data_IF_449406864856
#
_entry.id   IF_449406864856
#
_cell.length_a   1.000
_cell.length_b   1.000
_cell.length_c   1.000
_cell.angle_alpha   90.00
_cell.angle_beta   90.00
_cell.angle_gamma   90.00
#
_symmetry.space_group_name_H-M   'P 1'
#
loop_
_entity.id
_entity.type
_entity.pdbx_description
1 polymer ?
#
# COMPACT_ATOMS: atom_id res chain seq x y z
N UNK A 1 -24.23 -39.67 21.80
CA UNK A 1 -22.80 -38.88 20.90
C UNK A 1 -22.44 -37.96 20.32
N UNK A 2 -22.27 -36.79 21.24
CA UNK A 2 -22.70 -35.06 20.94
C UNK A 2 -21.42 -34.85 19.36
N UNK A 3 -22.51 -34.79 18.64
CA UNK A 3 -21.84 -34.06 17.36
C UNK A 3 -20.82 -32.24 17.75
N UNK A 4 -19.78 -32.15 17.86
CA UNK A 4 -19.05 -31.16 18.19
C UNK A 4 -19.29 -30.65 16.49
N UNK A 5 -20.10 -29.63 16.60
CA UNK A 5 -19.69 -28.47 15.45
C UNK A 5 -18.36 -27.86 15.16
N UNK A 6 -17.39 -28.51 13.91
CA UNK A 6 -16.38 -27.27 14.18
C UNK A 6 -17.15 -26.12 13.98
N UNK A 7 -17.17 -25.39 14.76
CA UNK A 7 -17.11 -23.37 14.42
C UNK A 7 -15.86 -23.09 13.48
N UNK A 8 -16.65 -22.75 12.08
CA UNK A 8 -15.57 -21.81 11.66
C UNK A 8 -15.10 -20.88 11.85
N UNK A 9 -13.77 -20.64 11.94
CA UNK A 9 -12.43 -19.64 12.26
C UNK A 9 -13.76 -18.39 11.72
N UNK A 10 -13.71 -17.57 12.86
CA UNK A 10 -14.42 -16.14 12.32
C UNK A 10 -13.52 -15.28 11.50
N UNK A 11 -14.43 -14.74 10.53
CA UNK A 11 -13.62 -14.25 9.47
C UNK A 11 -13.21 -12.98 10.07
N UNK A 12 -11.58 -12.38 9.89
CA UNK A 12 -11.15 -11.21 10.17
C UNK A 12 -11.36 -10.12 9.65
N UNK A 13 -12.17 -9.09 11.05
CA UNK A 13 -12.67 -8.26 10.70
C UNK A 13 -11.46 -7.36 11.06
N UNK A 14 -11.57 -5.99 10.24
CA UNK A 14 -10.78 -4.85 10.48
C UNK A 14 -11.59 -3.52 10.94
N UNK A 15 -11.01 -3.23 12.02
CA UNK A 15 -12.03 -2.06 12.52
C UNK A 15 -10.95 -0.29 12.33
N UNK A 16 -9.94 -0.56 12.26
CA UNK A 16 -9.08 0.66 12.01
C UNK A 16 -7.68 0.12 10.65
N UNK A 17 -7.97 0.87 9.67
CA UNK A 17 -6.87 0.26 8.54
C UNK A 17 -5.76 1.61 8.39
N UNK A 18 -4.87 1.50 8.34
CA UNK A 18 -4.04 2.04 7.93
C UNK A 18 -3.35 2.18 6.57
N UNK A 19 -3.07 3.08 5.51
CA UNK A 19 -2.67 3.00 3.96
C UNK A 19 -1.72 4.21 4.39
N UNK A 20 -0.14 3.23 4.35
CA UNK A 20 0.92 3.86 4.59
C UNK A 20 1.62 4.21 2.61
N UNK A 21 1.99 5.35 1.78
CA UNK A 21 2.07 4.71 0.70
C UNK A 21 2.59 6.08 0.29
N UNK A 22 2.34 5.96 -1.05
CA UNK A 22 3.07 7.27 -1.95
C UNK A 22 2.34 7.89 -2.96
N UNK A 23 2.77 8.60 -4.25
CA UNK A 23 1.30 8.87 -4.86
C UNK A 23 -0.11 8.10 -5.22
N UNK A 24 0.55 7.14 -5.34
CA UNK A 24 -0.53 5.90 -6.24
C UNK A 24 -2.02 5.61 -4.88
N UNK A 25 -1.40 5.79 -3.80
CA UNK A 25 -2.32 5.78 -2.56
C UNK A 25 -2.49 7.27 -1.88
N UNK A 26 -2.29 8.19 -2.37
CA UNK A 26 -2.62 10.08 -1.64
C UNK A 26 -1.79 10.75 -2.81
N UNK A 27 -2.38 11.65 -3.43
CA UNK A 27 -1.57 12.76 -3.91
C UNK A 27 -2.51 14.23 -3.89
N UNK A 28 -1.87 15.10 -2.83
CA UNK A 28 -2.62 16.62 -2.76
C UNK A 28 -2.94 16.79 -4.12
N UNK A 29 -3.35 17.68 -4.58
CA UNK A 29 -3.23 18.87 -5.89
C UNK A 29 -2.64 19.65 -6.14
N UNK A 30 -2.07 19.46 -7.14
CA UNK A 30 -0.41 19.96 -7.70
C UNK A 30 -0.67 20.79 -8.90
N UNK A 31 -0.91 21.99 -9.52
CA UNK A 31 -1.30 22.33 -10.53
C UNK A 31 -0.33 22.71 -11.87
N UNK A 32 1.13 22.22 -10.78
CA UNK A 32 1.98 22.56 -12.38
C UNK A 32 2.01 20.52 -12.68
N UNK A 33 1.21 20.17 -12.11
CA UNK A 33 1.49 18.80 -13.38
C UNK A 33 -0.11 18.69 -13.77
N UNK A 34 -1.16 19.22 -13.29
CA UNK A 34 -2.16 19.61 -13.79
C UNK A 34 -3.26 18.41 -12.48
N UNK A 35 -2.96 18.58 -12.08
CA UNK A 35 -3.86 17.54 -10.45
C UNK A 35 -4.29 18.14 -9.63
N UNK A 36 -5.81 17.77 -9.70
CA UNK A 36 -6.50 18.39 -8.64
C UNK A 36 -7.36 17.35 -7.43
N UNK A 37 -6.67 16.31 -7.67
CA UNK A 37 -7.16 14.96 -6.50
C UNK A 37 -6.86 15.37 -5.35
N UNK A 38 -7.16 14.98 -4.32
CA UNK A 38 -6.83 14.68 -3.12
C UNK A 38 -7.17 13.11 -2.45
N UNK A 39 -7.05 12.10 -3.42
CA UNK A 39 -6.69 10.98 -3.81
C UNK A 39 -5.54 10.15 -4.18
N UNK A 40 -5.46 8.70 -4.56
CA UNK A 40 -4.91 7.99 -5.63
C UNK A 40 -4.37 8.52 -6.60
N UNK A 41 -3.27 9.33 -7.06
CA UNK A 41 -2.84 10.22 -8.06
C UNK A 41 -3.32 8.93 -9.64
N UNK A 42 -3.80 9.85 -10.57
CA UNK A 42 -4.93 9.88 -11.57
C UNK A 42 -6.14 8.77 -11.96
N UNK A 43 -6.86 8.01 -10.46
CA UNK A 43 -7.74 7.69 -10.86
C UNK A 43 -8.88 8.96 -11.04
N UNK A 44 -9.95 8.61 -11.19
CA UNK A 44 -10.23 9.76 -11.84
C UNK A 44 -11.57 10.30 -10.98
N UNK A 45 -11.94 9.52 -10.06
CA UNK A 45 -12.72 10.46 -8.60
C UNK A 45 -12.05 9.47 -7.67
N UNK A 46 -12.47 9.81 -6.25
CA UNK A 46 -11.70 9.39 -5.04
C UNK A 46 -11.92 8.08 -4.80
N UNK A 47 -13.28 7.62 -5.40
CA UNK A 47 -13.81 6.50 -4.77
C UNK A 47 -13.29 4.90 -5.99
N UNK A 48 -12.88 5.66 -6.67
CA UNK A 48 -12.09 4.44 -7.79
C UNK A 48 -10.43 4.46 -7.61
N UNK A 49 -9.90 5.18 -6.61
CA UNK A 49 -8.63 4.83 -5.83
C UNK A 49 -8.58 3.47 -5.32
N UNK A 50 -7.50 2.71 -5.03
CA UNK A 50 -7.35 1.43 -4.74
C UNK A 50 -7.53 1.37 -3.19
N UNK A 51 -7.59 2.56 -2.54
CA UNK A 51 -7.35 2.58 -1.22
C UNK A 51 -9.09 2.77 -0.58
N UNK A 52 -9.80 3.57 -1.55
CA UNK A 52 -11.33 3.32 -1.45
C UNK A 52 -11.99 2.14 -1.98
N UNK A 53 -11.59 1.48 -2.84
CA UNK A 53 -11.91 0.27 -3.17
C UNK A 53 -11.80 -0.67 -2.52
N UNK A 54 -10.53 -0.79 -1.08
CA UNK A 54 -10.08 -1.85 -0.38
C UNK A 54 -11.12 -1.82 0.57
N UNK A 55 -11.18 -0.20 1.19
CA UNK A 55 -12.45 -0.49 2.35
C UNK A 55 -13.62 -0.31 1.95
N UNK A 56 -14.05 0.01 0.99
CA UNK A 56 -15.43 -0.20 0.54
C UNK A 56 -15.60 -1.81 0.44
N UNK A 57 -14.86 -2.60 -0.15
CA UNK A 57 -14.77 -3.96 -0.32
C UNK A 57 -14.88 -5.07 1.22
N UNK A 58 -13.82 -4.08 2.38
CA UNK A 58 -13.84 -4.70 3.85
C UNK A 58 -15.26 -4.36 4.35
N UNK A 59 -15.49 -3.35 4.35
CA UNK A 59 -16.79 -2.53 4.80
C UNK A 59 -18.20 -3.49 4.60
N UNK A 60 -18.31 -3.36 3.03
CA UNK A 60 -19.24 -4.73 2.33
C UNK A 60 -19.22 -5.95 3.60
N UNK A 61 -18.28 -6.45 3.39
CA UNK A 61 -17.65 -8.02 3.87
C UNK A 61 -17.86 -8.10 5.07
N UNK A 62 -17.26 -7.32 6.27
CA UNK A 62 -17.75 -7.19 7.45
C UNK A 62 -18.84 -6.37 8.02
N UNK A 63 -19.88 -5.94 7.41
CA UNK A 63 -21.15 -5.43 7.61
C UNK A 63 -20.83 -4.01 8.40
N UNK A 64 -19.35 -3.32 8.60
CA UNK A 64 -19.17 -2.02 9.28
C UNK A 64 -18.34 -1.60 8.95
N UNK A 65 -18.53 -0.25 8.58
CA UNK A 65 -17.08 0.95 8.15
C UNK A 65 -16.40 0.90 8.96
N UNK A 66 -14.74 0.42 8.61
CA UNK A 66 -13.79 0.52 9.90
C UNK A 66 -13.46 2.02 9.21
N UNK A 67 -12.65 2.66 10.45
CA UNK A 67 -11.74 3.89 10.70
C UNK A 67 -10.89 3.64 9.63
N UNK A 68 -10.41 5.15 8.97
CA UNK A 68 -9.44 4.83 7.59
C UNK A 68 -8.51 5.54 8.06
N UNK A 69 -6.75 5.80 7.95
CA UNK A 69 -5.84 6.82 8.26
C UNK A 69 -5.19 6.64 6.76
N UNK A 70 -4.87 7.74 6.06
CA UNK A 70 -4.36 7.24 4.70
C UNK A 70 -3.08 8.62 4.97
N UNK A 71 -1.78 8.04 4.40
CA UNK A 71 -0.24 8.58 4.77
C UNK A 71 0.21 8.72 3.28
N UNK A 72 0.62 9.38 3.16
CA UNK A 72 1.49 9.71 1.59
C UNK A 72 2.98 10.15 3.25
N UNK A 73 3.56 8.83 2.30
CA UNK A 73 5.28 8.89 3.20
C UNK A 73 6.10 8.56 1.88
N UNK A 74 6.24 9.26 0.58
CA UNK A 74 7.05 8.85 0.01
C UNK A 74 8.55 10.00 0.52
N UNK A 75 8.48 10.83 1.06
CA UNK A 75 9.45 10.99 1.76
C UNK A 75 10.34 9.92 2.67
N UNK A 76 9.73 9.12 3.49
CA UNK A 76 10.21 8.12 3.72
C UNK A 76 11.33 7.36 2.37
N UNK A 77 10.35 7.31 1.20
CA UNK A 77 11.12 6.30 0.12
C UNK A 77 12.70 7.03 -0.61
N UNK A 78 12.63 8.72 -0.08
CA UNK A 78 13.63 9.41 -0.61
C UNK A 78 14.79 9.19 0.07
N UNK A 79 14.54 9.09 1.70
CA UNK A 79 15.43 9.42 2.55
C UNK A 79 15.52 8.52 3.29
N UNK A 80 15.13 6.85 3.46
CA UNK A 80 14.85 5.98 4.34
C UNK A 80 15.84 5.83 5.23
N UNK A 81 16.91 5.71 5.02
CA UNK A 81 18.31 5.67 5.40
C UNK A 81 18.18 6.14 7.34
N UNK A 82 17.85 7.58 6.84
CA UNK A 82 17.84 8.69 8.18
C UNK A 82 16.31 9.21 8.36
N UNK A 83 15.05 8.36 8.01
CA UNK A 83 13.99 8.90 8.38
C UNK A 83 13.38 8.99 9.24
N UNK A 84 13.29 9.70 10.33
CA UNK A 84 12.59 10.00 11.23
C UNK A 84 11.06 9.08 11.98
N UNK A 85 10.89 8.25 11.96
CA UNK A 85 9.37 7.43 12.11
C UNK A 85 9.27 7.86 12.86
N UNK A 86 9.76 7.69 14.73
CA UNK A 86 8.61 8.36 15.72
C UNK A 86 8.11 9.38 15.82
N UNK A 87 8.99 10.63 14.66
CA UNK A 87 8.25 12.37 14.34
C UNK A 87 7.36 12.17 14.10
N UNK A 88 7.72 11.46 11.97
CA UNK A 88 7.14 12.02 11.36
C UNK A 88 5.71 11.35 11.09
N UNK A 89 5.99 10.08 11.50
CA UNK A 89 4.71 9.05 11.96
C UNK A 89 4.03 8.83 12.72
N UNK A 90 4.42 9.93 13.85
CA UNK A 90 3.41 9.81 15.08
C UNK A 90 1.90 9.67 15.25
N UNK A 91 1.18 10.19 14.13
CA UNK A 91 -0.02 10.07 14.10
C UNK A 91 -0.73 8.63 13.30
N UNK A 92 -0.12 7.94 12.55
CA UNK A 92 0.22 7.24 12.43
C UNK A 92 0.49 6.00 12.95
N UNK A 93 1.01 6.00 14.35
CA UNK A 93 1.48 4.97 15.22
C UNK A 93 0.62 5.52 16.51
N UNK A 94 -0.08 6.29 16.60
CA UNK A 94 -1.03 6.60 17.28
C UNK A 94 -2.24 6.15 16.72
N UNK A 95 -2.64 6.13 16.00
CA UNK A 95 -3.94 5.75 15.16
C UNK A 95 -4.30 3.91 15.87
N UNK A 96 -3.12 3.12 15.72
CA UNK A 96 -3.05 1.79 16.49
C UNK A 96 -4.09 0.98 15.35
N UNK A 97 -3.44 0.87 14.23
CA UNK A 97 -4.67 -0.29 13.19
C UNK A 97 -4.16 -1.31 13.77
N UNK A 98 -5.53 -1.66 12.98
CA UNK A 98 -5.55 -3.51 13.27
C UNK A 98 -4.98 -4.08 11.64
N UNK A 99 -4.72 -3.06 10.80
CA UNK A 99 -4.58 -3.78 9.23
C UNK A 99 -3.72 -2.28 9.10
N UNK A 100 -2.70 -2.83 8.23
CA UNK A 100 -1.66 -1.51 7.77
C UNK A 100 -0.92 -2.08 6.53
N UNK A 101 -1.49 -1.14 5.38
CA UNK A 101 -1.13 -1.77 4.13
C UNK A 101 0.01 -0.47 3.54
N UNK A 102 1.37 -1.56 3.28
CA UNK A 102 2.13 -0.49 2.85
C UNK A 102 2.39 -0.42 1.67
N UNK A 103 2.71 0.58 0.79
CA UNK A 103 2.48 0.91 -0.73
C UNK A 103 3.31 1.50 -1.25
N UNK A 104 4.92 1.01 -1.04
CA UNK A 104 5.98 2.27 -1.18
C UNK A 104 6.91 1.71 -2.09
N UNK A 105 8.26 2.03 -2.18
CA UNK A 105 9.32 1.49 -3.02
C UNK A 105 9.85 2.56 -4.70
N UNK A 106 8.18 3.00 -4.82
CA UNK A 106 8.28 3.62 -6.47
C UNK A 106 9.18 4.80 -6.51
N UNK A 107 9.01 6.10 -5.46
CA UNK A 107 10.38 7.13 -5.49
C UNK A 107 11.73 6.73 -5.01
N UNK A 108 12.05 5.27 -4.92
CA UNK A 108 13.39 4.82 -3.79
C UNK A 108 14.52 5.07 -5.12
N UNK A 109 15.54 5.86 -4.66
CA UNK A 109 16.74 5.99 -5.54
C UNK A 109 17.30 4.48 -6.09
N UNK A 110 17.95 4.56 -6.79
CA UNK A 110 18.52 2.93 -7.98
C UNK A 110 19.08 2.49 -6.63
N UNK A 111 18.69 0.93 -6.13
CA UNK A 111 19.44 0.65 -5.60
C UNK A 111 21.02 -0.59 -6.58
N UNK A 112 21.89 0.55 -6.21
CA UNK A 112 23.05 -0.63 -7.12
C UNK A 112 24.00 -1.29 -6.93
N UNK A 113 23.95 -1.68 -5.64
CA UNK A 113 24.98 -2.59 -4.76
C UNK A 113 24.27 -3.10 -3.97
N UNK A 114 24.81 -4.24 -3.64
CA UNK A 114 24.10 -5.31 -2.12
C UNK A 114 24.21 -4.07 -1.07
N UNK A 115 24.49 -3.62 -0.74
CA UNK A 115 24.58 -2.36 0.51
C UNK A 115 23.84 -1.58 0.61
N UNK A 116 23.46 -1.22 -0.91
CA UNK A 116 22.06 -0.36 -0.91
C UNK A 116 20.85 -1.14 -0.88
N UNK A 117 20.72 -2.47 -1.43
CA UNK A 117 19.87 -3.43 -0.91
C UNK A 117 19.49 -4.18 0.34
N UNK A 118 20.35 -3.76 1.01
CA UNK A 118 20.62 -4.65 2.61
C UNK A 118 20.17 -3.06 3.55
N UNK A 119 20.41 -2.04 3.23
CA UNK A 119 20.10 -0.77 3.49
C UNK A 119 18.64 -0.49 3.68
N UNK A 120 18.31 -0.78 1.81
CA UNK A 120 16.56 -0.40 2.52
C UNK A 120 15.91 -1.42 3.23
N UNK A 121 16.19 -2.42 2.36
CA UNK A 121 15.58 -3.70 3.94
C UNK A 121 15.58 -3.61 4.77
N UNK A 122 16.71 -3.23 5.59
CA UNK A 122 16.90 -2.96 6.87
C UNK A 122 15.88 -1.67 7.11
N UNK A 123 15.53 -0.67 6.48
CA UNK A 123 14.82 0.92 6.78
C UNK A 123 13.17 -0.07 6.71
N UNK A 124 13.08 -0.38 5.34
CA UNK A 124 11.73 -1.45 5.63
C UNK A 124 11.10 -2.27 6.85
N UNK A 125 12.33 -3.08 7.05
CA UNK A 125 12.06 -3.36 8.75
C UNK A 125 12.13 -2.85 9.77
N UNK A 126 12.68 -2.10 9.70
CA UNK A 126 12.52 -0.69 10.96
C UNK A 126 11.22 -0.25 10.92
N UNK A 127 10.56 0.21 9.80
CA UNK A 127 9.44 0.78 9.44
C UNK A 127 8.50 0.15 10.21
N UNK A 128 8.20 -1.29 9.56
CA UNK A 128 7.10 -2.38 9.73
C UNK A 128 7.18 -2.84 11.28
N UNK A 129 8.53 -2.97 11.60
CA UNK A 129 8.97 -3.35 13.47
C UNK A 129 8.11 -2.23 14.57
N UNK A 130 7.70 -0.90 13.79
CA UNK A 130 7.66 0.21 14.72
C UNK A 130 6.39 0.17 15.10
N UNK A 131 5.03 -0.26 13.90
CA UNK A 131 4.04 -0.55 13.51
C UNK A 131 3.55 -1.59 14.75
N UNK A 132 4.12 -3.08 14.69
CA UNK A 132 4.35 -4.02 15.50
C UNK A 132 4.46 -3.79 16.89
N UNK A 133 5.20 -2.56 17.62
CA UNK A 133 5.56 -2.72 19.24
C UNK A 133 4.86 -2.66 19.79
N UNK A 134 3.32 -1.77 19.72
CA UNK A 134 2.42 -1.72 20.88
C UNK A 134 1.34 -3.04 20.32
N UNK A 135 0.92 -2.70 19.18
CA UNK A 135 -0.41 -3.86 19.19
C UNK A 135 0.13 -4.88 17.87
N UNK A 136 -0.11 -5.92 17.67
CA UNK A 136 -0.09 -7.14 16.74
C UNK A 136 -0.29 -6.68 15.52
N UNK A 137 -0.48 -5.43 14.73
CA UNK A 137 -1.63 -5.39 13.42
C UNK A 137 -1.17 -6.89 12.12
N UNK A 138 -2.07 -6.86 11.67
CA UNK A 138 -2.01 -7.28 10.16
C UNK A 138 -1.25 -6.48 9.70
N UNK A 139 0.25 -7.15 9.04
CA UNK A 139 0.82 -5.90 7.89
C UNK A 139 0.51 -6.84 6.70
N UNK A 140 0.23 -5.78 5.82
CA UNK A 140 0.33 -5.85 4.14
C UNK A 140 1.48 -5.20 3.44
N UNK A 141 2.18 -5.71 2.49
CA UNK A 141 3.30 -5.10 2.26
C UNK A 141 3.14 -5.67 0.43
N UNK A 142 2.76 -3.97 -0.45
CA UNK A 142 2.69 -4.57 -1.99
C UNK A 142 3.99 -4.52 -2.62
N UNK A 143 4.47 -5.04 -3.52
CA UNK A 143 5.38 -4.56 -4.50
C UNK A 143 5.21 -3.36 -5.21
N UNK A 144 6.27 -3.13 -6.22
CA UNK A 144 6.03 -1.35 -6.48
C UNK A 144 4.93 -2.46 -8.21
N UNK A 145 4.36 -0.64 -7.93
CA UNK A 145 3.55 -1.20 -9.33
C UNK A 145 4.94 -0.76 -10.50
N UNK A 146 5.16 -0.04 -11.12
CA UNK A 146 6.46 -0.53 -11.92
C UNK A 146 7.24 -1.06 -11.57
N UNK A 147 7.73 -2.73 -11.53
CA UNK A 147 7.67 -3.54 -11.16
C UNK A 147 9.77 -3.31 -10.66
N UNK A 148 10.08 -3.46 -10.18
CA UNK A 148 11.93 -3.15 -9.74
C UNK A 148 12.26 -4.50 -8.77
N UNK A 149 12.86 -5.58 -9.54
CA UNK A 149 13.39 -6.34 -9.08
C UNK A 149 14.07 -6.62 -7.36
N UNK A 150 15.03 -5.35 -7.11
CA UNK A 150 16.35 -4.95 -6.60
C UNK A 150 14.98 -4.44 -5.22
N UNK A 151 14.02 -3.50 -5.49
CA UNK A 151 12.81 -2.86 -4.14
C UNK A 151 12.50 -4.07 -4.15
N UNK A 152 11.58 -5.00 -5.01
CA UNK A 152 10.47 -5.74 -4.64
C UNK A 152 10.93 -6.93 -3.82
N UNK A 153 12.48 -7.57 -4.01
CA UNK A 153 12.93 -8.34 -3.36
C UNK A 153 13.47 -7.86 -2.22
N UNK A 154 13.77 -6.35 -1.94
CA UNK A 154 13.82 -5.90 -0.02
C UNK A 154 12.63 -5.72 0.60
N UNK A 155 11.60 -5.33 -0.20
CA UNK A 155 10.29 -4.99 0.34
C UNK A 155 9.80 -6.52 0.58
N UNK A 156 9.69 -7.64 0.06
CA UNK A 156 9.04 -8.65 0.51
C UNK A 156 9.84 -9.23 1.62
N UNK A 157 11.34 -9.45 1.70
CA UNK A 157 12.23 -9.74 2.75
C UNK A 157 12.05 -8.74 3.79
N UNK A 158 12.13 -7.57 3.88
CA UNK A 158 11.85 -7.38 5.14
C UNK A 158 9.75 -7.29 5.91
N UNK A 159 8.93 -7.86 4.68
CA UNK A 159 7.66 -8.50 5.36
C UNK A 159 7.61 -9.66 5.70
N UNK A 160 8.43 -10.27 5.55
CA UNK A 160 9.25 -11.92 5.83
C UNK A 160 9.18 -11.61 6.84
N UNK A 161 10.72 -10.80 7.31
CA UNK A 161 11.36 -10.47 8.64
C UNK A 161 10.61 -10.16 9.77
N UNK A 162 8.98 -10.13 9.27
CA UNK A 162 7.79 -9.61 10.32
C UNK A 162 6.98 -10.77 10.13
N UNK A 163 6.72 -11.47 9.24
CA UNK A 163 5.89 -12.42 9.29
C UNK A 163 4.37 -12.10 8.94
N UNK A 164 4.84 -10.74 7.97
CA UNK A 164 3.58 -9.91 7.12
C UNK A 164 2.91 -10.80 5.78
N UNK A 165 2.01 -10.16 5.35
CA UNK A 165 1.94 -11.01 3.80
C UNK A 165 2.25 -9.85 2.84
N UNK A 166 2.74 -10.42 1.97
CA UNK A 166 3.89 -9.89 0.87
C UNK A 166 2.55 -9.91 -0.70
N UNK A 167 2.35 -9.11 -0.88
CA UNK A 167 1.65 -9.13 -2.17
C UNK A 167 2.39 -8.48 -3.61
N UNK A 168 2.60 -9.67 -4.54
CA UNK A 168 3.36 -9.09 -6.16
C UNK A 168 2.48 -8.98 -7.04
N UNK A 169 2.74 -7.88 -7.29
CA UNK A 169 2.01 -6.39 -8.32
C UNK A 169 2.62 -6.82 -9.74
N UNK A 170 3.79 -7.65 -9.84
CA UNK A 170 4.81 -7.15 -10.33
C UNK A 170 4.52 -6.92 -12.49
N UNK A 171 3.23 -8.26 -12.52
CA UNK A 171 2.70 -8.06 -13.61
C UNK A 171 1.45 -6.94 -13.92
N UNK A 172 1.42 -5.85 -13.37
CA UNK A 172 0.10 -5.12 -13.33
C UNK A 172 0.49 -4.01 -14.38
N UNK A 173 1.87 -3.62 -13.99
CA UNK A 173 2.53 -2.58 -14.80
C UNK A 173 2.92 -3.25 -16.42
N UNK A 174 2.70 -4.31 -16.54
CA UNK A 174 2.67 -5.01 -18.29
C UNK A 174 1.19 -4.95 -18.66
N UNK A 175 0.30 -4.55 -18.44
CA UNK A 175 -0.65 -4.18 -18.83
C UNK A 175 -1.33 -2.75 -19.53
N UNK A 176 -0.93 -2.54 -20.18
CA UNK A 176 -1.21 -1.14 -20.81
C UNK A 176 -2.54 -0.31 -20.26
N UNK A 177 -3.68 -1.22 -20.07
CA UNK A 177 -4.86 -0.55 -19.93
C UNK A 177 -4.87 -0.63 -18.30
N UNK A 178 -3.59 -1.08 -17.54
CA UNK A 178 -4.01 -0.52 -16.17
C UNK A 178 -3.35 1.34 -15.99
N UNK A 179 -2.69 1.48 -16.95
CA UNK A 179 -2.46 3.16 -16.98
C UNK A 179 -3.40 4.04 -17.53
N UNK A 180 -3.29 5.30 -16.24
CA UNK A 180 -4.39 6.55 -16.31
C UNK A 180 -4.28 7.11 -18.47
N UNK A 181 -3.54 6.42 -18.87
CA UNK A 181 -2.79 7.28 -20.15
C UNK A 181 -3.76 6.20 -21.26
N UNK A 182 -3.79 5.45 -20.69
CA UNK A 182 -5.04 4.15 -21.39
C UNK A 182 -6.41 4.27 -21.34
N UNK A 183 -6.94 5.34 -21.04
CA UNK A 183 -8.38 5.69 -20.44
C UNK A 183 -8.77 6.87 -20.74
N UNK A 184 -8.10 8.06 -20.29
CA UNK A 184 -7.94 9.48 -20.86
C UNK A 184 -7.02 10.58 -21.16
N UNK A 185 -6.76 11.69 -21.56
CA UNK A 185 -5.78 12.00 -21.92
C UNK A 185 -4.94 12.77 -20.64
N UNK A 186 -3.66 13.19 -20.32
CA UNK A 186 -3.56 14.10 -19.43
C UNK A 186 -2.34 15.20 -19.79
N UNK A 187 -2.13 16.01 -19.21
CA UNK A 187 -1.08 17.06 -19.67
C UNK A 187 0.06 17.18 -19.34
N UNK A 188 0.43 16.47 -18.05
CA UNK A 188 1.84 15.80 -17.83
C UNK A 188 1.88 14.34 -17.84
N UNK A 189 3.05 13.97 -18.63
CA UNK A 189 3.29 12.37 -18.69
C UNK A 189 3.60 12.00 -17.19
N UNK A 190 4.03 12.31 -16.10
CA UNK A 190 4.19 11.36 -14.97
C UNK A 190 2.48 11.16 -14.51
N UNK A 191 1.55 12.31 -14.09
CA UNK A 191 0.20 11.67 -14.30
C UNK A 191 0.01 10.41 -15.10
N UNK A 192 -0.49 10.80 -16.25
CA UNK A 192 -0.36 9.99 -17.24
C UNK A 192 -0.07 8.00 -16.84
N UNK A 193 1.26 8.14 -16.24
CA UNK A 193 1.59 6.92 -16.06
C UNK A 193 1.42 6.76 -15.07
N UNK A 194 0.78 7.04 -13.99
CA UNK A 194 0.05 6.04 -12.94
C UNK A 194 -0.96 5.27 -13.69
N UNK A 195 -1.35 4.36 -12.01
CA UNK A 195 -2.49 3.64 -12.71
C UNK A 195 -3.31 4.48 -12.81
N UNK A 196 -4.57 4.03 -14.00
CA UNK A 196 -5.75 4.51 -14.30
C UNK A 196 -7.07 3.90 -13.12
N UNK A 197 -8.25 3.98 -13.52
CA UNK A 197 -9.17 3.45 -12.61
C UNK A 197 -9.05 1.84 -12.81
N UNK A 198 -9.14 1.16 -14.00
CA UNK A 198 -8.50 -0.17 -13.75
C UNK A 198 -7.41 -0.53 -13.10
N UNK A 199 -6.32 0.13 -13.39
CA UNK A 199 -5.22 -0.12 -12.71
C UNK A 199 -5.39 0.05 -10.82
N UNK A 200 -5.80 1.03 -10.70
CA UNK A 200 -6.66 1.07 -9.34
C UNK A 200 -7.49 -0.20 -9.15
N UNK A 201 -8.72 -0.81 -9.70
CA UNK A 201 -9.12 -1.98 -9.09
C UNK A 201 -8.61 -2.82 -9.53
N UNK A 202 -7.19 -3.87 -10.19
CA UNK A 202 -6.46 -4.04 -10.31
C UNK A 202 -5.52 -4.37 -9.15
N UNK A 203 -4.94 -3.15 -8.51
CA UNK A 203 -4.47 -2.99 -7.49
C UNK A 203 -5.66 -3.57 -6.03
N UNK A 204 -5.88 -3.03 -6.24
CA UNK A 204 -7.37 -3.40 -4.60
C UNK A 204 -7.68 -4.53 -4.53
N UNK A 205 -7.64 -5.63 -6.36
CA UNK A 205 -8.40 -6.80 -6.20
C UNK A 205 -7.20 -7.75 -5.45
N UNK A 206 -5.71 -7.77 -6.08
CA UNK A 206 -4.85 -8.13 -5.73
C UNK A 206 -4.54 -8.39 -3.84
N UNK A 207 -4.87 -6.90 -3.27
CA UNK A 207 -4.54 -6.89 -1.96
C UNK A 207 -5.99 -7.60 -1.23
N UNK A 208 -7.09 -7.29 -2.11
CA UNK A 208 -8.16 -7.98 -1.37
C UNK A 208 -8.27 -9.54 -1.22
N UNK A 209 -7.37 -9.95 -2.40
CA UNK A 209 -7.22 -11.55 -2.89
C UNK A 209 -6.20 -11.89 -1.42
N UNK A 210 -5.28 -11.37 -1.14
CA UNK A 210 -4.44 -12.06 0.05
C UNK A 210 -4.92 -11.69 1.16
N UNK A 211 -5.63 -10.54 1.80
CA UNK A 211 -6.84 -10.56 2.79
C UNK A 211 -7.78 -11.33 3.08
N UNK A 212 -8.27 -12.10 1.91
CA UNK A 212 -9.45 -12.69 2.54
C UNK A 212 -9.34 -14.45 2.21
N UNK A 213 -7.83 -14.53 1.87
CA UNK A 213 -7.18 -16.18 1.51
C UNK A 213 -5.97 -16.34 3.08
N UNK A 214 -6.24 -15.20 3.47
CA UNK A 214 -5.12 -15.67 5.22
C UNK A 214 -6.34 -15.41 6.23
#
# INVERSE_FOLDING_TARGET
MVCFAAQAPAATTFQKILFLGNSITKHGPKADIDWTGNWGMAASAERKDYVHLVTGALSKKQGAKPEVLVQNIADFERSYADYDIAGKLKDALAFKADLVIVAIGENTTALKSPEDMARFQASITRLLRAFKADNQPTILVRSCFWANAARDNALQKACEDIHGLYVDMSALSKIEANFARSERSFKHAGVANHPGDQGMAAIADVILEALLKS
#
